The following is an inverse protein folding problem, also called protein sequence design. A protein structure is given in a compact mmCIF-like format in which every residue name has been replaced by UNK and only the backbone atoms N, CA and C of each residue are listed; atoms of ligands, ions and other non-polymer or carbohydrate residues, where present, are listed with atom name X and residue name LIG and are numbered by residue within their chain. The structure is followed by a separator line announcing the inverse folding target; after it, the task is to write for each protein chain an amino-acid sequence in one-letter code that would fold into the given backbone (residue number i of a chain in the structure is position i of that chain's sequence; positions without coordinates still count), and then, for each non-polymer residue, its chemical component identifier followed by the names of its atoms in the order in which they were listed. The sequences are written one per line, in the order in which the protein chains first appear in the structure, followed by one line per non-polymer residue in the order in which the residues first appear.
data_IF_567104618353
#
_entry.id   IF_567104618353
#
_cell.length_a   1.000
_cell.length_b   1.000
_cell.length_c   1.000
_cell.angle_alpha   90.00
_cell.angle_beta   90.00
_cell.angle_gamma   90.00
#
_symmetry.space_group_name_H-M   'P 1'
#
loop_
_entity.id
_entity.type
_entity.pdbx_description
1 polymer ?
#
# COMPACT_ATOMS: atom_id res chain seq x y z
N UNK A 1 2.66 -14.22 -9.39
CA UNK A 1 2.79 -12.88 -9.08
C UNK A 1 1.84 -12.16 -8.11
N UNK A 2 2.83 -11.84 -6.62
CA UNK A 2 1.68 -11.62 -5.19
C UNK A 2 0.49 -10.48 -5.49
N UNK A 3 -0.61 -11.19 -5.02
CA UNK A 3 -1.81 -10.22 -5.12
C UNK A 3 -1.64 -9.31 -3.85
N UNK A 4 -1.76 -7.54 -4.41
CA UNK A 4 -1.79 -6.77 -3.23
C UNK A 4 -3.06 -6.28 -2.68
N UNK A 5 -3.00 -7.00 -1.07
CA UNK A 5 -4.43 -6.73 -0.35
C UNK A 5 -4.85 -4.83 -0.69
N UNK A 6 -6.07 -4.88 -0.17
CA UNK A 6 -6.38 -3.59 0.29
C UNK A 6 -5.77 -2.89 1.66
N UNK A 7 -6.13 -1.63 1.30
CA UNK A 7 -5.51 -0.68 2.66
C UNK A 7 -6.63 -1.08 3.60
N UNK A 8 -5.64 -1.38 4.65
CA UNK A 8 -6.14 -2.19 5.73
C UNK A 8 -7.31 -0.98 6.78
N UNK A 9 -6.37 0.14 6.58
CA UNK A 9 -7.04 1.60 7.39
C UNK A 9 -8.53 1.71 6.40
N UNK A 10 -8.74 1.94 4.96
CA UNK A 10 -9.46 2.53 4.54
C UNK A 10 -11.15 1.32 3.56
N UNK A 11 -10.02 0.03 3.59
CA UNK A 11 -10.66 -0.99 2.61
C UNK A 11 -9.95 -0.88 1.29
N UNK A 12 -10.14 0.08 0.72
CA UNK A 12 -9.98 0.78 -0.50
C UNK A 12 -8.62 0.04 -1.27
N UNK A 13 -8.79 -0.13 -2.50
CA UNK A 13 -7.80 -1.18 -3.64
C UNK A 13 -6.84 -0.39 -3.25
N UNK A 14 -5.57 -1.13 -2.77
CA UNK A 14 -3.91 -0.52 -2.90
C UNK A 14 -3.75 -0.38 -4.62
N UNK A 15 -2.68 0.18 -4.49
CA UNK A 15 -2.18 0.15 -5.54
C UNK A 15 -0.46 0.08 -5.45
N UNK A 16 0.15 -0.34 -6.73
CA UNK A 16 1.70 -0.09 -6.59
C UNK A 16 2.13 0.99 -7.37
N UNK A 17 3.20 1.69 -7.58
CA UNK A 17 3.56 2.78 -7.86
C UNK A 17 5.01 2.96 -7.81
N UNK A 18 6.23 3.46 -8.96
CA UNK A 18 7.36 3.58 -9.33
C UNK A 18 7.61 5.21 -8.67
N UNK A 19 8.45 4.91 -7.48
CA UNK A 19 8.50 6.86 -7.06
C UNK A 19 10.11 6.90 -8.16
N UNK A 20 10.31 8.60 -7.73
CA UNK A 20 11.33 8.90 -8.71
C UNK A 20 12.89 8.23 -8.51
N UNK A 21 13.07 8.24 -7.37
CA UNK A 21 14.18 6.81 -6.73
C UNK A 21 14.54 5.76 -7.37
N UNK A 22 13.21 5.61 -8.38
CA UNK A 22 13.11 3.92 -8.77
C UNK A 22 12.97 2.64 -7.89
N UNK A 23 12.64 3.23 -6.48
CA UNK A 23 11.99 2.57 -5.68
C UNK A 23 10.12 2.53 -5.83
N UNK A 24 9.91 1.30 -5.69
CA UNK A 24 8.43 0.79 -5.62
C UNK A 24 8.01 1.24 -4.23
N UNK A 25 6.95 1.95 -4.39
CA UNK A 25 6.08 2.15 -3.31
C UNK A 25 4.53 1.07 -3.11
N UNK A 26 3.70 0.80 -2.25
CA UNK A 26 2.83 0.13 -2.21
C UNK A 26 1.92 1.12 -1.44
N UNK A 27 0.85 1.94 -1.81
CA UNK A 27 0.34 2.72 -0.92
C UNK A 27 -1.58 2.66 -0.78
N UNK A 28 -2.19 3.28 -0.90
CA UNK A 28 -3.91 4.03 -1.17
C UNK A 28 -3.73 5.36 -1.14
N UNK A 29 -3.78 5.91 -2.45
CA UNK A 29 -3.95 7.44 -3.10
C UNK A 29 -5.30 7.53 -2.84
N UNK A 30 -5.93 8.14 -1.86
CA UNK A 30 -7.59 8.89 -2.05
C UNK A 30 -7.55 9.91 -2.63
N UNK A 31 -7.43 9.46 -4.45
CA UNK A 31 -7.40 10.80 -5.36
C UNK A 31 -8.92 11.31 -5.40
N UNK A 32 -10.07 11.37 -4.08
CA UNK A 32 -11.44 10.99 -4.82
C UNK A 32 -12.54 11.37 -3.41
N UNK A 33 -11.75 11.93 -2.30
CA UNK A 33 -12.44 12.63 -1.28
C UNK A 33 -11.52 13.44 -0.06
N UNK A 34 -11.84 14.29 0.09
CA UNK A 34 -10.76 15.29 1.25
C UNK A 34 -11.00 14.83 2.80
N UNK A 35 -11.49 13.98 2.89
CA UNK A 35 -11.76 12.88 4.39
C UNK A 35 -11.00 12.18 4.99
N UNK A 36 -10.16 11.13 4.51
CA UNK A 36 -8.98 10.43 4.83
C UNK A 36 -8.11 10.11 3.90
N UNK A 37 -6.72 10.59 4.17
CA UNK A 37 -5.69 10.36 3.63
C UNK A 37 -4.86 9.21 4.04
N UNK A 38 -4.93 7.91 3.81
CA UNK A 38 -4.70 6.52 4.03
C UNK A 38 -3.23 6.90 3.36
N UNK A 39 -2.69 7.67 3.89
CA UNK A 39 -0.89 8.50 3.43
C UNK A 39 -0.12 7.24 3.90
N UNK A 40 -0.52 6.16 3.98
CA UNK A 40 0.34 5.37 4.49
C UNK A 40 1.17 4.62 2.78
N UNK A 41 2.04 4.82 2.87
CA UNK A 41 3.38 4.58 1.94
C UNK A 41 3.95 3.35 2.15
N UNK A 42 4.53 1.92 1.60
CA UNK A 42 5.19 1.37 1.95
C UNK A 42 6.43 1.73 0.65
N UNK A 43 7.70 1.66 0.79
CA UNK A 43 8.89 2.47 0.11
C UNK A 43 9.86 0.81 0.25
N UNK A 44 9.73 0.38 -0.63
CA UNK A 44 11.10 -0.56 -1.03
C UNK A 44 11.78 -0.18 -2.21
N UNK A 45 12.83 -1.11 -2.47
CA UNK A 45 13.70 -1.51 -3.37
C UNK A 45 13.32 -2.26 -4.75
N UNK A 46 12.11 -3.29 -4.80
CA UNK A 46 11.62 -4.47 -5.01
C UNK A 46 10.38 -3.89 -5.33
N UNK A 47 9.46 -4.61 -6.10
CA UNK A 47 8.15 -4.60 -6.08
C UNK A 47 7.41 -5.41 -5.02
N UNK A 48 8.04 -6.72 -5.55
CA UNK A 48 7.70 -7.70 -5.11
C UNK A 48 7.61 -8.10 -3.01
N UNK A 49 8.80 -6.65 -2.89
CA UNK A 49 9.07 -6.75 -1.39
C UNK A 49 8.33 -5.59 -0.92
N UNK A 50 7.86 -5.14 -1.80
CA UNK A 50 6.79 -3.71 -1.29
C UNK A 50 5.37 -4.36 -0.68
N UNK A 51 5.24 -5.28 -2.02
CA UNK A 51 3.83 -5.66 -2.20
C UNK A 51 3.86 -6.84 -0.83
N UNK A 52 4.84 -7.71 -0.56
CA UNK A 52 5.18 -8.21 0.90
C UNK A 52 4.84 -7.70 2.16
N UNK A 53 5.45 -6.35 2.50
CA UNK A 53 5.54 -4.97 3.30
C UNK A 53 4.59 -5.05 3.29
N UNK A 54 3.51 -4.37 2.71
CA UNK A 54 2.30 -3.89 3.09
C UNK A 54 1.51 -4.82 3.19
N UNK A 55 1.53 -6.10 2.67
CA UNK A 55 0.45 -7.64 2.90
C UNK A 55 0.67 -7.82 4.42
N UNK A 56 1.79 -7.77 4.97
CA UNK A 56 1.85 -8.22 6.15
C UNK A 56 1.59 -6.55 7.33
N UNK A 57 1.75 -5.76 6.87
CA UNK A 57 0.94 -4.68 7.24
C UNK A 57 -0.80 -4.96 6.70
N UNK A 58 -1.21 -5.11 6.32
CA UNK A 58 -3.01 -5.33 6.24
C UNK A 58 -2.89 -6.78 6.91
N UNK A 59 -2.78 -7.70 6.80
CA UNK A 59 -2.56 -8.52 7.95
C UNK A 59 -2.51 -8.06 9.44
N UNK A 60 -1.75 -7.46 9.99
CA UNK A 60 -1.34 -7.05 11.41
C UNK A 60 -2.76 -6.16 11.73
N UNK A 61 -2.74 -5.64 10.37
CA UNK A 61 -4.45 -4.38 11.30
C UNK A 61 -5.74 -5.03 10.99
N UNK A 62 -5.54 -6.05 9.99
CA UNK A 62 -6.92 -6.87 9.71
C UNK A 62 -7.41 -7.73 11.13
N UNK A 63 -6.27 -8.32 12.05
CA UNK A 63 -6.47 -8.97 12.66
C UNK A 63 -7.12 -8.57 14.43
N UNK A 64 -7.71 -7.55 14.33
CA UNK A 64 -7.71 -6.40 14.95
C UNK A 64 -9.54 -6.36 15.02
#
# INVERSE_FOLDING_TARGET
MAELKSCPFCGNKATTYQTLAEMWACGCDLKTNHKQKCGIVCVRANKEEAIKGWNRRAESESAK
#
